data_IF_709920054717
#
_entry.id   IF_709920054717
#
_cell.length_a   1.000
_cell.length_b   1.000
_cell.length_c   1.000
_cell.angle_alpha   90.00
_cell.angle_beta   90.00
_cell.angle_gamma   90.00
#
_symmetry.space_group_name_H-M   'P 1'
#
loop_
_entity.id
_entity.type
_entity.pdbx_description
1 polymer ?
#
# COMPACT_ATOMS: atom_id res chain seq x y z
N UNK A 1 -2.36 21.23 12.25
CA UNK A 1 -1.61 19.50 11.49
C UNK A 1 -0.89 19.07 11.67
N UNK A 2 0.45 19.86 11.67
CA UNK A 2 1.59 19.26 12.90
C UNK A 2 1.29 18.79 14.11
N UNK A 3 0.81 18.96 14.73
CA UNK A 3 0.29 18.62 16.00
C UNK A 3 -0.48 17.58 16.49
N UNK A 4 -1.71 17.19 15.19
CA UNK A 4 -2.54 16.19 14.56
C UNK A 4 -1.86 15.16 14.83
N UNK A 5 -0.43 14.88 13.97
CA UNK A 5 0.64 14.13 13.80
C UNK A 5 1.26 13.70 14.62
N UNK A 6 1.88 14.53 15.60
CA UNK A 6 2.52 14.62 16.66
C UNK A 6 1.95 14.05 18.14
N UNK A 7 0.58 14.44 17.36
CA UNK A 7 -0.81 13.75 18.78
C UNK A 7 -0.82 12.38 18.86
N UNK A 8 -0.65 12.04 17.21
CA UNK A 8 -0.49 10.77 17.00
C UNK A 8 0.09 9.76 17.29
N UNK A 9 1.33 10.13 17.02
CA UNK A 9 2.92 9.50 17.45
C UNK A 9 2.60 9.42 18.63
N UNK A 10 2.79 10.28 19.72
CA UNK A 10 2.94 10.28 20.94
C UNK A 10 1.63 9.25 21.79
N UNK A 11 0.30 9.33 20.95
CA UNK A 11 -0.45 8.50 21.31
C UNK A 11 -0.21 6.76 21.36
N UNK A 12 0.11 6.79 19.89
CA UNK A 12 0.92 5.48 19.77
C UNK A 12 1.76 4.83 20.33
N UNK A 13 3.26 6.00 20.68
CA UNK A 13 4.26 5.06 21.13
C UNK A 13 3.95 4.98 22.53
N UNK A 14 3.17 5.70 23.52
CA UNK A 14 2.41 5.28 24.76
C UNK A 14 2.02 3.98 25.12
N UNK A 15 1.54 3.28 23.91
CA UNK A 15 0.85 1.61 23.84
C UNK A 15 1.74 0.63 22.91
N UNK A 16 2.89 1.25 22.61
CA UNK A 16 3.73 0.19 21.96
C UNK A 16 4.62 -0.36 23.11
N UNK A 17 4.66 -2.04 22.76
CA UNK A 17 5.31 -2.57 23.76
C UNK A 17 7.22 -2.48 22.99
N UNK A 18 8.25 -2.78 24.44
CA UNK A 18 9.16 -2.76 23.68
C UNK A 18 9.72 -3.64 22.22
N UNK A 19 9.30 -4.40 21.83
CA UNK A 19 9.41 -4.73 20.95
C UNK A 19 8.92 -4.43 19.61
N UNK A 20 7.74 -3.24 20.06
CA UNK A 20 7.42 -3.09 18.79
C UNK A 20 7.81 -1.18 18.67
N UNK A 21 7.67 -1.05 17.08
CA UNK A 21 8.17 0.49 16.87
C UNK A 21 6.88 1.44 15.48
N UNK A 22 7.10 2.65 16.45
CA UNK A 22 6.70 3.43 15.13
C UNK A 22 7.53 3.22 14.11
N UNK A 23 6.83 2.82 12.57
CA UNK A 23 7.41 2.84 11.45
C UNK A 23 7.34 4.32 10.96
N UNK A 24 5.69 4.58 10.68
CA UNK A 24 5.13 5.63 9.90
C UNK A 24 3.87 6.44 10.42
N UNK A 25 4.15 7.54 10.42
CA UNK A 25 2.89 8.38 10.48
C UNK A 25 2.57 9.56 9.45
N UNK A 26 1.54 8.86 8.50
CA UNK A 26 1.58 9.59 7.39
C UNK A 26 0.21 9.91 6.89
N UNK A 27 0.15 11.50 5.56
CA UNK A 27 -1.07 11.63 5.49
C UNK A 27 -0.97 11.74 3.68
N UNK A 28 -2.11 11.13 2.76
CA UNK A 28 -1.96 11.01 1.65
C UNK A 28 -2.47 13.04 1.66
N UNK A 29 -2.30 13.17 0.30
CA UNK A 29 -1.79 14.67 -0.09
C UNK A 29 -3.22 15.87 0.09
N UNK A 30 -4.07 15.14 -0.07
CA UNK A 30 -5.57 15.67 0.18
C UNK A 30 -6.64 14.77 1.13
N UNK A 31 -6.06 13.99 2.23
CA UNK A 31 -7.20 13.37 3.15
C UNK A 31 -6.47 14.42 4.51
N UNK A 32 -7.78 14.44 5.30
CA UNK A 32 -7.43 14.95 6.92
C UNK A 32 -6.94 13.39 7.77
N UNK A 33 -6.94 12.21 7.01
CA UNK A 33 -6.73 10.75 7.76
C UNK A 33 -5.07 10.60 7.83
N UNK A 34 -4.88 10.00 8.90
CA UNK A 34 -3.37 10.08 9.23
C UNK A 34 -3.65 8.36 9.04
N UNK A 35 -2.06 7.71 8.32
CA UNK A 35 -2.24 6.00 8.32
C UNK A 35 -1.02 5.98 8.96
N UNK A 36 -1.10 5.28 10.01
CA UNK A 36 -0.14 4.66 10.76
C UNK A 36 0.54 3.34 10.59
N UNK A 37 1.44 3.02 10.43
CA UNK A 37 2.50 2.15 10.42
C UNK A 37 3.30 1.42 11.98
N UNK A 38 2.85 0.33 12.42
CA UNK A 38 4.25 -0.30 13.52
C UNK A 38 4.56 -1.43 12.76
N UNK A 39 6.04 -1.83 13.44
CA UNK A 39 7.03 -2.33 13.09
C UNK A 39 6.59 -3.53 14.33
N UNK A 40 7.19 -5.08 14.59
CA UNK A 40 7.36 -5.88 15.68
C UNK A 40 9.07 -6.29 15.37
N UNK A 41 9.34 -6.63 16.20
CA UNK A 41 10.59 -7.76 16.10
C UNK A 41 10.89 -8.86 15.18
N UNK A 42 9.88 -9.58 15.20
CA UNK A 42 9.86 -10.19 13.69
C UNK A 42 9.74 -9.70 12.64
N UNK A 43 9.75 -8.56 12.49
CA UNK A 43 9.64 -7.83 11.05
C UNK A 43 8.48 -8.11 10.51
N UNK A 44 7.31 -8.18 11.25
CA UNK A 44 6.21 -7.99 10.50
C UNK A 44 5.62 -6.45 10.98
N UNK A 45 4.14 -6.16 10.39
CA UNK A 45 3.62 -5.03 10.36
C UNK A 45 1.87 -5.11 10.12
N UNK A 46 1.81 -4.20 10.86
CA UNK A 46 0.29 -3.49 10.75
C UNK A 46 0.20 -1.99 10.30
N UNK A 47 -0.90 -1.97 9.88
CA UNK A 47 -1.49 -1.18 9.44
C UNK A 47 -2.99 -0.15 10.02
N UNK A 48 -3.07 0.92 10.06
CA UNK A 48 -4.15 1.57 10.94
C UNK A 48 -4.62 2.77 10.49
N UNK A 49 -5.71 3.71 10.59
CA UNK A 49 -6.02 5.04 10.24
C UNK A 49 -6.45 5.55 10.88
N UNK A 50 -6.30 6.60 11.13
CA UNK A 50 -6.54 7.54 12.19
C UNK A 50 -7.57 9.33 11.64
N UNK A 51 -8.92 9.14 11.95
CA UNK A 51 -9.65 9.88 11.05
C UNK A 51 -10.36 10.59 11.80
N UNK A 52 -10.09 12.16 11.96
CA UNK A 52 -10.90 13.32 13.01
C UNK A 52 -12.39 13.36 12.13
N UNK A 53 -12.74 12.55 11.41
CA UNK A 53 -14.00 12.72 10.90
C UNK A 53 -14.55 11.14 10.29
N UNK A 54 -15.76 11.43 10.73
CA UNK A 54 -16.75 10.33 10.19
C UNK A 54 -16.24 9.46 8.87
N UNK A 55 -16.35 8.82 8.38
CA UNK A 55 -16.08 8.23 6.91
C UNK A 55 -17.33 8.38 6.38
N UNK A 56 -17.40 8.19 4.98
CA UNK A 56 -18.85 8.29 4.31
C UNK A 56 -19.01 7.49 3.67
N UNK A 57 -18.14 6.63 3.36
CA UNK A 57 -17.59 5.14 2.91
C UNK A 57 -17.14 4.14 3.43
N UNK A 58 -18.05 2.67 3.12
CA UNK A 58 -17.62 1.82 4.08
C UNK A 58 -16.42 1.03 3.65
N UNK A 59 -15.77 1.37 2.17
CA UNK A 59 -15.03 0.52 1.36
C UNK A 59 -13.50 0.67 2.43
N UNK A 60 -13.55 0.42 3.56
CA UNK A 60 -12.22 0.99 3.81
C UNK A 60 -11.30 0.12 4.42
N UNK A 61 -10.83 -0.91 3.89
CA UNK A 61 -9.54 -2.35 4.28
C UNK A 61 -9.18 -2.26 5.44
N UNK A 62 -8.51 -1.10 5.35
CA UNK A 62 -7.99 0.08 6.72
C UNK A 62 -9.14 -0.31 7.62
N UNK A 63 -8.21 -1.11 8.91
CA UNK A 63 -8.82 -0.45 10.31
C UNK A 63 -8.75 0.74 10.56
N UNK A 64 -10.03 1.59 10.95
CA UNK A 64 -10.25 2.69 10.97
C UNK A 64 -10.53 3.34 12.37
N UNK A 65 -9.54 4.18 13.32
CA UNK A 65 -10.27 4.99 14.53
C UNK A 65 -10.94 6.30 14.38
N UNK A 66 -11.90 6.69 15.01
CA UNK A 66 -12.28 7.94 14.12
C UNK A 66 -12.27 8.38 15.34
N UNK A 67 -11.40 9.78 15.62
CA UNK A 67 -11.49 10.00 16.97
C UNK A 67 -10.15 11.52 17.27
N UNK A 68 -10.61 12.40 17.68
CA UNK A 68 -9.28 13.69 17.83
C UNK A 68 -8.80 13.74 19.13
N UNK A 69 -9.46 12.61 20.25
CA UNK A 69 -8.67 12.59 21.51
C UNK A 69 -7.94 11.82 21.75
N UNK A 70 -6.59 11.88 22.32
CA UNK A 70 -5.70 11.02 22.44
C UNK A 70 -5.67 9.92 23.44
N UNK A 71 -6.05 10.26 24.28
CA UNK A 71 -6.69 8.95 25.07
C UNK A 71 -7.96 7.89 24.40
N UNK A 72 -8.83 8.48 23.89
CA UNK A 72 -9.50 7.70 23.12
C UNK A 72 -8.46 6.33 22.16
N UNK A 73 -7.60 7.41 21.51
CA UNK A 73 -6.69 6.53 20.10
C UNK A 73 -5.98 5.90 20.92
N UNK A 74 -5.30 6.28 22.38
CA UNK A 74 -4.23 5.32 23.17
C UNK A 74 -5.13 4.23 23.46
N UNK A 75 -6.40 4.08 24.48
CA UNK A 75 -7.65 2.91 24.28
C UNK A 75 -7.54 1.96 23.20
N UNK A 76 -8.31 2.63 22.27
CA UNK A 76 -8.72 2.04 20.83
C UNK A 76 -7.19 1.49 20.10
N UNK A 77 -5.81 2.00 20.04
CA UNK A 77 -4.99 1.11 19.77
C UNK A 77 -4.62 0.22 20.71
N UNK A 78 -4.71 0.28 22.06
CA UNK A 78 -4.07 -1.01 22.88
C UNK A 78 -5.29 -1.92 22.94
N UNK A 79 -6.37 -2.11 22.72
CA UNK A 79 -7.05 -2.63 22.33
C UNK A 79 -7.25 -3.55 21.29
N UNK A 80 -6.93 -2.76 20.24
CA UNK A 80 -6.73 -3.20 18.50
C UNK A 80 -5.30 -4.28 18.53
N UNK A 81 -4.14 -3.33 18.98
CA UNK A 81 -2.69 -4.23 18.64
C UNK A 81 -2.90 -5.89 18.99
N UNK A 82 -3.47 -6.35 20.03
CA UNK A 82 -3.04 -7.68 20.71
C UNK A 82 -4.00 -8.75 19.46
N UNK A 83 -4.77 -7.81 18.73
CA UNK A 83 -5.85 -8.67 17.99
C UNK A 83 -6.05 -8.43 16.24
N UNK A 84 -4.89 -7.59 16.09
CA UNK A 84 -4.51 -7.27 14.78
C UNK A 84 -3.69 -8.13 14.04
N UNK A 85 -4.11 -8.51 13.22
CA UNK A 85 -3.36 -9.68 12.01
C UNK A 85 -2.09 -8.87 11.71
N UNK A 86 -1.15 -9.47 12.37
CA UNK A 86 0.54 -8.71 12.15
C UNK A 86 0.83 -9.59 10.40
N UNK A 87 1.43 -8.53 8.83
CA UNK A 87 1.23 -9.09 7.65
C UNK A 87 2.85 -9.00 7.89
N UNK A 88 3.04 -10.01 7.08
CA UNK A 88 4.91 -10.59 6.72
C UNK A 88 4.62 -9.66 5.41
N UNK A 89 5.72 -8.85 5.26
CA UNK A 89 6.25 -8.55 4.13
C UNK A 89 7.16 -9.44 3.35
N UNK A 90 7.01 -9.91 1.91
CA UNK A 90 7.13 -10.76 1.37
C UNK A 90 8.23 -10.34 -0.23
N UNK A 91 8.82 -11.43 -0.68
CA UNK A 91 9.51 -10.58 -1.48
C UNK A 91 8.49 -10.49 -2.92
N UNK A 92 7.16 -10.52 -3.00
CA UNK A 92 6.50 -10.49 -4.23
C UNK A 92 5.82 -9.11 -3.47
N UNK A 93 5.87 -8.66 -2.25
CA UNK A 93 5.21 -7.57 -1.74
C UNK A 93 6.41 -6.27 -2.46
N UNK A 94 7.87 -6.82 -1.89
CA UNK A 94 8.83 -5.66 -1.96
C UNK A 94 9.01 -5.42 -3.70
N UNK A 95 9.09 -6.47 -4.54
CA UNK A 95 8.71 -6.49 -6.14
C UNK A 95 7.65 -5.49 -6.84
N UNK A 96 6.72 -5.50 -6.07
CA UNK A 96 5.90 -4.66 -6.82
C UNK A 96 6.13 -3.42 -6.23
N UNK A 97 6.40 -2.96 -4.79
CA UNK A 97 6.49 -1.66 -4.38
C UNK A 97 7.61 -1.30 -5.31
N UNK A 98 8.67 -2.30 -5.58
CA UNK A 98 9.55 -0.79 -6.41
C UNK A 98 9.56 -1.04 -7.91
N UNK A 99 9.12 -1.98 -8.21
CA UNK A 99 8.39 -1.57 -9.92
C UNK A 99 7.69 -0.95 -9.74
N UNK A 100 6.64 0.06 -8.79
CA UNK A 100 5.55 1.05 -9.14
C UNK A 100 6.73 2.41 -9.12
N UNK A 101 7.53 2.29 -7.87
CA UNK A 101 8.68 3.05 -7.67
C UNK A 101 9.24 3.51 -8.88
N UNK A 102 9.74 2.50 -10.01
CA UNK A 102 10.90 2.82 -10.85
C UNK A 102 10.30 2.82 -12.22
N UNK A 103 8.87 2.41 -12.22
CA UNK A 103 8.06 2.54 -13.94
C UNK A 103 8.32 3.49 -14.51
N UNK A 104 7.91 4.84 -13.80
CA UNK A 104 8.08 6.14 -14.19
C UNK A 104 9.57 6.27 -15.53
N UNK A 105 10.27 5.46 -15.20
CA UNK A 105 11.72 5.79 -15.79
C UNK A 105 11.41 5.07 -17.19
N UNK A 106 10.27 4.11 -17.36
CA UNK A 106 9.83 3.16 -18.18
C UNK A 106 8.49 3.49 -19.02
N UNK A 107 8.24 4.82 -18.90
CA UNK A 107 6.93 5.61 -19.16
C UNK A 107 5.32 4.48 -18.76
N UNK A 108 5.87 4.33 -17.91
CA UNK A 108 4.82 3.27 -17.10
C UNK A 108 4.18 3.77 -16.21
N UNK A 109 2.67 3.82 -16.06
CA UNK A 109 1.81 3.91 -14.72
C UNK A 109 1.07 2.96 -14.34
N UNK A 110 0.95 2.74 -13.41
CA UNK A 110 -0.15 1.83 -12.94
C UNK A 110 -1.86 2.25 -12.70
N UNK A 111 -2.78 1.98 -13.32
CA UNK A 111 -4.01 2.32 -12.31
C UNK A 111 -5.16 1.13 -12.09
N UNK A 112 -6.35 1.90 -11.70
CA UNK A 112 -7.29 1.04 -10.74
C UNK A 112 -8.42 1.33 -11.79
N UNK A 113 -8.95 0.07 -12.08
CA UNK A 113 -10.16 0.13 -12.40
C UNK A 113 -11.53 1.35 -11.49
N UNK A 114 -11.68 2.58 -12.68
CA UNK A 114 -12.42 3.44 -12.06
C UNK A 114 -14.19 2.88 -11.31
N UNK A 115 -14.46 2.14 -12.31
CA UNK A 115 -15.78 1.35 -11.95
C UNK A 115 -16.22 0.59 -10.65
N UNK A 116 -15.36 0.75 -9.56
CA UNK A 116 -15.53 0.53 -8.37
C UNK A 116 -16.43 0.94 -7.48
N UNK A 117 -16.32 2.32 -8.35
CA UNK A 117 -17.28 3.14 -7.67
C UNK A 117 -19.35 3.19 -8.57
N UNK A 118 -19.08 2.16 -8.86
CA UNK A 118 -20.01 1.73 -9.72
C UNK A 118 -20.59 0.36 -8.84
N UNK A 119 -20.13 -0.45 -9.20
CA UNK A 119 -20.23 -1.61 -8.47
C UNK A 119 -20.44 -1.96 -6.85
N UNK A 120 -21.95 -1.66 -6.26
CA UNK A 120 -22.27 -1.39 -4.98
C UNK A 120 -22.36 -2.82 -4.47
N UNK A 121 -22.51 -4.21 -5.14
CA UNK A 121 -22.11 -5.11 -4.61
C UNK A 121 -20.67 -6.13 -4.53
N UNK A 122 -20.07 -6.12 -3.60
CA UNK A 122 -18.73 -6.39 -3.38
C UNK A 122 -18.58 -7.38 -3.74
N UNK A 123 -19.00 -8.08 -5.22
CA UNK A 123 -18.78 -9.56 -5.87
C UNK A 123 -17.30 -9.49 -6.90
N UNK A 124 -17.06 -8.64 -6.93
CA UNK A 124 -15.76 -8.54 -8.15
C UNK A 124 -14.33 -7.69 -7.54
N UNK A 125 -13.66 -8.63 -7.16
CA UNK A 125 -11.83 -7.50 -6.56
C UNK A 125 -11.59 -6.72 -7.31
N UNK A 126 -10.78 -5.91 -6.88
CA UNK A 126 -10.83 -4.40 -7.43
C UNK A 126 -9.91 -4.95 -8.18
N UNK A 127 -9.44 -4.44 -9.54
CA UNK A 127 -8.77 -4.81 -11.00
C UNK A 127 -7.66 -3.42 -11.05
N UNK A 128 -6.13 -4.21 -11.49
CA UNK A 128 -5.61 -2.89 -11.85
C UNK A 128 -5.09 -3.23 -13.27
N UNK A 129 -4.33 -2.31 -13.61
CA UNK A 129 -3.68 -1.88 -14.42
C UNK A 129 -2.23 -1.42 -14.92
N UNK A 130 -1.66 -1.73 -15.81
CA UNK A 130 -0.69 -1.33 -16.56
C UNK A 130 -1.48 -0.44 -17.74
N UNK A 131 -0.46 0.65 -17.73
CA UNK A 131 -0.48 2.03 -18.49
C UNK A 131 0.77 2.41 -19.00
N UNK A 132 0.45 2.50 -20.41
CA UNK A 132 1.88 2.97 -21.24
C UNK A 132 1.70 3.85 -21.40
N UNK A 133 2.53 5.21 -21.86
CA UNK A 133 2.45 6.33 -22.78
C UNK A 133 3.25 5.77 -23.71
N UNK A 134 2.51 6.23 -24.92
CA UNK A 134 3.63 5.88 -26.06
C UNK A 134 3.94 7.49 -26.55
N UNK A 135 5.39 7.53 -26.21
CA UNK A 135 6.67 8.82 -26.98
C UNK A 135 6.20 8.91 -28.19
N UNK A 136 5.71 7.83 -29.19
CA UNK A 136 5.83 7.83 -30.36
C UNK A 136 4.29 7.71 -31.60
N UNK A 137 3.30 7.21 -30.43
CA UNK A 137 1.85 6.80 -30.74
C UNK A 137 0.57 8.02 -30.48
N UNK A 138 -0.65 8.01 -30.79
CA UNK A 138 -1.42 9.17 -30.07
C UNK A 138 -2.60 7.86 -29.48
N UNK A 139 -2.14 6.92 -29.26
CA UNK A 139 -2.96 5.57 -28.45
C UNK A 139 -1.93 5.55 -27.30
N UNK A 140 -2.90 5.67 -26.05
CA UNK A 140 -2.89 4.96 -24.53
C UNK A 140 -2.96 3.16 -25.14
N UNK A 141 -1.38 2.65 -24.51
CA UNK A 141 -1.96 0.79 -24.02
C UNK A 141 -2.03 0.80 -22.48
N UNK A 142 -3.15 -0.08 -22.25
CA UNK A 142 -3.89 -0.58 -21.17
C UNK A 142 -3.68 -1.82 -21.42
N UNK A 143 -2.97 -2.50 -20.49
CA UNK A 143 -2.82 -3.72 -20.14
C UNK A 143 -3.50 -4.01 -18.57
N UNK A 144 -4.45 -5.38 -18.83
CA UNK A 144 -4.48 -5.98 -17.54
C UNK A 144 -3.24 -6.80 -16.99
N UNK A 145 -3.08 -6.52 -15.63
CA UNK A 145 -2.18 -7.21 -14.59
C UNK A 145 -2.91 -8.78 -14.67
N UNK A 146 -1.37 -9.81 -15.26
CA UNK A 146 -1.99 -11.07 -14.43
C UNK A 146 -2.28 -11.20 -13.16
N UNK A 147 -3.41 -12.26 -13.18
CA UNK A 147 -3.97 -12.12 -11.53
C UNK A 147 -3.30 -12.29 -10.22
N UNK A 148 -2.07 -13.31 -10.18
CA UNK A 148 -0.82 -13.22 -9.18
C UNK A 148 -0.10 -11.76 -8.71
N UNK A 149 0.14 -11.11 -9.83
CA UNK A 149 0.28 -9.89 -9.80
C UNK A 149 -0.70 -8.66 -9.24
N UNK A 150 -2.01 -9.07 -10.01
CA UNK A 150 -3.34 -8.10 -9.21
C UNK A 150 -3.68 -8.58 -7.85
N UNK A 151 -3.37 -9.51 -7.35
CA UNK A 151 -3.80 -9.92 -5.91
C UNK A 151 -2.75 -9.10 -5.04
N UNK A 152 -1.62 -9.11 -5.47
CA UNK A 152 0.10 -8.66 -4.78
C UNK A 152 -0.62 -7.00 -4.79
N UNK A 153 -1.27 -6.23 -5.44
CA UNK A 153 -1.93 -4.30 -6.15
C UNK A 153 -3.17 -5.31 -4.80
N UNK A 154 -3.96 -5.80 -4.43
CA UNK A 154 -5.29 -5.48 -3.78
C UNK A 154 -4.38 -6.04 -2.45
N UNK A 155 -3.77 -6.52 -2.24
CA UNK A 155 -3.06 -6.98 -1.01
C UNK A 155 -1.97 -5.53 -0.51
N UNK A 156 -1.70 -4.83 -1.28
CA UNK A 156 -0.68 -3.39 -1.06
C UNK A 156 -1.64 -2.56 -0.59
N UNK A 157 -2.90 -2.39 -1.47
CA UNK A 157 -4.16 -1.45 -1.60
C UNK A 157 -4.73 -1.92 -0.25
N UNK A 158 -5.27 -2.61 0.30
CA UNK A 158 -6.05 -2.86 1.22
C UNK A 158 -5.00 -2.69 2.87
N UNK A 159 -3.83 -2.87 2.60
CA UNK A 159 -3.14 -2.62 3.61
C UNK A 159 -2.47 -1.15 3.95
N UNK A 160 -2.95 -0.20 2.38
CA UNK A 160 -2.38 1.25 2.27
C UNK A 160 -1.40 1.31 1.95
N UNK A 161 -0.47 0.24 1.58
CA UNK A 161 0.62 0.58 1.02
C UNK A 161 1.59 1.29 -0.25
N UNK A 162 -0.08 0.98 -0.82
CA UNK A 162 -0.29 2.22 -2.47
C UNK A 162 -1.30 2.26 -2.20
N UNK A 163 -1.74 3.47 -2.74
CA UNK A 163 -2.92 4.49 -3.03
C UNK A 163 -2.94 4.93 -4.26
N UNK A 164 -4.27 5.68 -4.63
CA UNK A 164 -4.66 5.79 -5.88
C UNK A 164 -4.64 7.17 -5.70
N UNK A 165 -4.38 8.36 -6.76
CA UNK A 165 -4.78 9.76 -6.88
C UNK A 165 -5.34 9.55 -8.09
N UNK A 166 -6.41 10.32 -8.27
CA UNK A 166 -7.07 10.76 -9.54
C UNK A 166 -7.17 12.47 -9.71
N UNK A 167 -6.52 12.87 -10.96
CA UNK A 167 -6.61 14.20 -11.80
C UNK A 167 -7.97 14.57 -12.41
N UNK A 168 -8.51 15.12 -12.00
CA UNK A 168 -10.00 15.99 -12.81
C UNK A 168 -9.73 15.53 -14.42
N UNK A 169 -10.60 14.14 -14.98
CA UNK A 169 -10.84 14.32 -16.20
C UNK A 169 -9.53 12.60 -16.44
N UNK A 170 -8.84 12.29 -15.37
CA UNK A 170 -7.68 10.99 -15.29
C UNK A 170 -8.27 9.87 -15.00
N UNK A 171 -8.09 8.62 -15.65
CA UNK A 171 -8.15 7.35 -14.27
C UNK A 171 -7.00 7.64 -13.37
N UNK A 172 -7.52 6.86 -12.60
CA UNK A 172 -7.17 6.88 -10.66
C UNK A 172 -5.43 6.11 -11.00
N UNK A 173 -4.38 7.02 -10.69
CA UNK A 173 -3.31 6.84 -10.74
C UNK A 173 -2.65 5.87 -10.32
N UNK A 174 -1.97 4.77 -9.47
CA UNK A 174 -1.13 4.16 -8.71
C UNK A 174 0.16 4.79 -8.02
N UNK A 175 0.36 4.89 -6.98
CA UNK A 175 1.32 4.89 -6.25
C UNK A 175 1.82 4.44 -5.04
N UNK A 176 3.07 4.20 -4.57
CA UNK A 176 3.48 3.78 -3.57
C UNK A 176 3.01 5.07 -2.32
N UNK A 177 2.96 4.64 -1.36
CA UNK A 177 2.55 5.15 -0.19
C UNK A 177 3.82 5.78 1.05
N UNK A 178 3.99 6.92 1.55
CA UNK A 178 5.13 6.64 2.55
C UNK A 178 4.88 5.95 3.30
N UNK A 179 4.37 5.19 3.60
CA UNK A 179 4.72 3.64 4.33
C UNK A 179 4.87 2.56 3.70
N UNK A 180 4.90 2.26 2.10
CA UNK A 180 5.26 1.67 1.50
C UNK A 180 6.87 1.64 1.15
N UNK A 181 7.26 2.56 1.19
CA UNK A 181 8.63 3.46 0.88
C UNK A 181 9.47 3.19 2.04
N UNK A 182 8.88 3.57 3.55
CA UNK A 182 9.40 3.19 4.77
C UNK A 182 9.77 1.82 4.40
N UNK A 183 8.68 0.88 4.29
CA UNK A 183 9.06 -0.83 4.54
C UNK A 183 9.64 -0.68 3.17
N UNK A 184 10.15 -0.64 2.29
CA UNK A 184 10.93 -0.69 1.07
C UNK A 184 12.15 -0.36 1.80
N UNK A 185 12.48 0.63 2.36
CA UNK A 185 13.90 1.06 3.42
C UNK A 185 14.36 -0.13 3.94
N UNK A 186 12.98 -0.64 5.12
CA UNK A 186 13.48 -1.53 6.39
C UNK A 186 13.49 -2.84 5.83
N UNK A 187 13.16 -2.95 4.18
CA UNK A 187 13.54 -4.68 3.96
C UNK A 187 14.20 -4.47 3.06
N UNK A 188 15.28 -3.61 2.53
CA UNK A 188 15.76 -3.39 1.35
C UNK A 188 16.93 -4.89 1.66
N UNK A 189 17.58 -5.01 2.55
CA UNK A 189 18.67 -5.53 3.42
C UNK A 189 18.53 -7.29 2.59
N UNK A 190 17.53 -7.92 2.70
CA UNK A 190 17.12 -9.43 1.82
C UNK A 190 16.63 -9.16 0.48
N UNK A 191 16.03 -8.31 0.25
CA UNK A 191 15.70 -8.33 -1.30
C UNK A 191 16.25 -7.48 -2.37
N UNK A 192 17.18 -6.44 -1.84
CA UNK A 192 17.28 -5.43 -2.85
C UNK A 192 18.60 -6.05 -4.34
N UNK A 193 18.90 -7.15 -3.72
CA UNK A 193 19.86 -7.59 -4.85
C UNK A 193 19.28 -8.70 -5.47
N UNK A 194 18.23 -9.64 -5.27
CA UNK A 194 17.38 -10.24 -5.96
C UNK A 194 16.36 -9.63 -6.84
N UNK A 195 15.89 -8.29 -6.28
CA UNK A 195 15.51 -7.36 -7.22
C UNK A 195 16.46 -6.89 -8.07
N UNK A 196 17.40 -6.22 -8.04
CA UNK A 196 18.54 -6.23 -9.22
C UNK A 196 18.43 -7.08 -10.18
N UNK A 197 18.36 -8.41 -9.95
CA UNK A 197 18.50 -8.96 -10.94
C UNK A 197 17.11 -9.27 -11.74
N UNK A 198 16.21 -9.18 -11.35
CA UNK A 198 14.73 -9.76 -12.00
C UNK A 198 14.29 -8.38 -12.64
N UNK A 199 14.78 -7.04 -11.91
CA UNK A 199 14.64 -5.76 -12.99
C UNK A 199 15.50 -5.55 -14.29
N UNK A 200 16.14 -6.31 -14.26
CA UNK A 200 17.21 -6.48 -15.88
C UNK A 200 16.66 -7.09 -16.40
N UNK A 201 15.95 -8.06 -16.10
CA UNK A 201 15.09 -9.14 -16.92
C UNK A 201 13.64 -9.07 -16.98
N UNK A 202 13.13 -7.81 -16.48
CA UNK A 202 11.72 -7.55 -16.41
C UNK A 202 11.21 -6.81 -18.18
N UNK A 203 10.31 -7.87 -18.15
CA UNK A 203 9.18 -7.41 -19.39
C UNK A 203 8.59 -6.23 -19.10
N UNK A 204 9.01 -4.85 -19.29
CA UNK A 204 8.70 -3.72 -19.32
C UNK A 204 7.13 -3.46 -20.18
N UNK A 205 7.29 -3.93 -21.09
CA UNK A 205 5.71 -4.61 -22.04
C UNK A 205 4.73 -5.08 -21.24
N UNK A 206 5.32 -6.02 -20.35
CA UNK A 206 4.21 -6.88 -19.72
C UNK A 206 4.56 -7.47 -18.50
N UNK A 207 4.40 -6.65 -17.50
CA UNK A 207 5.02 -6.25 -16.26
C UNK A 207 4.60 -7.57 -15.71
N UNK A 208 5.15 -8.56 -14.96
CA UNK A 208 4.34 -9.77 -13.96
C UNK A 208 5.34 -10.25 -12.74
N UNK A 209 5.37 -10.89 -12.10
CA UNK A 209 5.91 -11.24 -10.92
C UNK A 209 7.16 -12.40 -11.68
N UNK A 210 8.38 -12.42 -10.98
CA UNK A 210 9.32 -13.11 -10.96
C UNK A 210 8.64 -14.63 -10.94
N UNK A 211 9.44 -15.83 -12.24
CA UNK A 211 8.46 -16.83 -11.93
C UNK A 211 8.63 -17.88 -10.62
N UNK A 212 9.74 -17.62 -10.11
CA UNK A 212 10.20 -17.86 -8.47
C UNK A 212 9.57 -17.73 -7.42
N UNK A 213 9.23 -15.95 -7.49
CA UNK A 213 7.99 -16.04 -6.57
C UNK A 213 6.38 -15.93 -6.80
N UNK A 214 6.06 -16.63 -8.63
CA UNK A 214 4.98 -16.89 -8.59
C UNK A 214 4.65 -18.67 -8.03
N UNK A 215 6.01 -19.65 -8.04
CA UNK A 215 5.70 -20.28 -7.81
C UNK A 215 5.74 -20.89 -6.16
N UNK A 216 6.09 -19.34 -5.06
CA UNK A 216 5.99 -19.54 -3.88
C UNK A 216 4.94 -19.69 -3.29
N UNK A 217 3.72 -19.78 -4.52
CA UNK A 217 2.02 -19.73 -3.84
C UNK A 217 1.74 -21.30 -3.83
N UNK A 218 2.81 -21.92 -4.60
CA UNK A 218 2.00 -23.77 -4.67
C UNK A 218 2.32 -24.24 -3.38
N UNK A 219 2.98 -23.98 -2.38
CA UNK A 219 3.66 -24.61 -1.42
C UNK A 219 3.52 -23.72 0.35
N UNK A 220 2.27 -23.14 -0.14
CA UNK A 220 1.58 -22.51 1.85
C UNK A 220 0.06 -22.55 1.70
#
# INVERSE_FOLDING_TARGET
MKERELMVRQAVAKVLTAQQRLLAVTRTRKSESLYVCVLNEQRQYVTFRVSFHAAKSGFLSVPTFVTGNPEILEQAVRDYLPKATWLTLTYRDYFVLSVITVSHLHHIRFQIDDLYNIFSDEKEAMIFYQVRDSYKKKHIIVNGLEEATNQVFRKLFASGLIASHQRPGDTPAVYVSEMGMRLLDDFALPFVQRFMTDYAQLNWNNITLPEEARLAEEQE
#
